data_IF_871274327286
#
_entry.id   IF_871274327286
#
_cell.length_a   1.000
_cell.length_b   1.000
_cell.length_c   1.000
_cell.angle_alpha   90.00
_cell.angle_beta   90.00
_cell.angle_gamma   90.00
#
_symmetry.space_group_name_H-M   'P 1'
#
loop_
_entity.id
_entity.type
_entity.pdbx_description
1 polymer ?
#
# COMPACT_ATOMS: atom_id res chain seq x y z
N UNK A 1 -45.21 3.93 6.79
CA UNK A 1 -45.53 3.23 7.58
C UNK A 1 -44.77 3.86 9.18
N UNK A 2 -45.87 4.76 9.66
CA UNK A 2 -45.13 5.38 10.86
C UNK A 2 -45.12 5.00 12.26
N UNK A 3 -44.45 3.83 12.80
CA UNK A 3 -44.73 3.39 14.10
C UNK A 3 -44.83 4.58 14.98
N UNK A 4 -45.98 4.57 15.80
CA UNK A 4 -46.14 5.30 16.73
C UNK A 4 -45.25 4.63 18.25
N UNK A 5 -44.62 5.49 19.01
CA UNK A 5 -43.76 4.36 20.10
C UNK A 5 -44.87 4.86 21.55
N UNK A 6 -45.42 4.20 21.94
CA UNK A 6 -46.41 4.43 23.31
C UNK A 6 -45.01 4.50 24.44
N UNK A 7 -45.01 5.70 25.25
CA UNK A 7 -44.43 5.93 26.25
C UNK A 7 -45.09 5.27 27.31
N UNK A 8 -44.69 4.01 28.26
CA UNK A 8 -45.67 3.76 29.47
C UNK A 8 -44.91 4.25 30.29
N UNK A 9 -45.31 5.21 31.45
CA UNK A 9 -44.95 5.82 32.51
C UNK A 9 -45.07 4.15 33.45
N UNK A 10 -43.65 3.85 33.55
CA UNK A 10 -43.56 3.00 35.06
C UNK A 10 -42.80 3.69 36.11
N UNK A 11 -43.66 4.10 37.38
CA UNK A 11 -43.56 4.59 38.40
C UNK A 11 -42.93 3.34 39.26
N UNK A 12 -41.76 3.55 39.57
CA UNK A 12 -40.84 2.55 40.45
C UNK A 12 -39.41 3.11 40.76
N UNK A 13 -39.31 3.01 42.21
CA UNK A 13 -38.63 3.28 43.02
C UNK A 13 -37.12 4.25 42.83
N UNK A 14 -36.72 4.59 42.93
CA UNK A 14 -35.51 5.96 43.04
C UNK A 14 -34.25 4.77 44.11
N UNK A 15 -33.54 3.74 42.51
CA UNK A 15 -32.50 3.37 43.05
C UNK A 15 -31.66 4.36 41.67
N UNK A 16 -30.29 5.19 42.44
CA UNK A 16 -29.65 5.67 41.59
C UNK A 16 -28.70 4.67 40.84
N UNK A 17 -29.24 4.23 39.68
CA UNK A 17 -28.81 3.45 38.43
C UNK A 17 -27.75 4.47 37.67
N UNK A 18 -26.51 4.54 37.75
CA UNK A 18 -25.94 5.12 36.82
C UNK A 18 -26.33 4.45 35.53
N UNK A 19 -26.85 5.39 34.61
CA UNK A 19 -27.46 5.17 33.54
C UNK A 19 -25.89 4.88 32.54
N UNK A 20 -24.94 3.82 32.72
CA UNK A 20 -24.39 3.39 31.73
C UNK A 20 -24.40 4.18 30.24
N UNK A 21 -24.51 5.24 29.59
CA UNK A 21 -24.36 5.66 28.54
C UNK A 21 -23.40 5.21 27.46
N UNK A 22 -24.46 4.70 26.41
CA UNK A 22 -23.51 3.70 25.33
C UNK A 22 -22.90 5.33 24.28
N UNK A 23 -22.02 4.59 24.68
CA UNK A 23 -20.52 6.17 24.46
C UNK A 23 -20.32 4.92 22.61
N UNK A 24 -20.94 5.88 22.05
CA UNK A 24 -20.43 5.55 20.38
C UNK A 24 -19.22 5.40 20.19
N UNK A 25 -18.44 4.81 19.77
CA UNK A 25 -16.45 4.33 19.80
C UNK A 25 -16.44 5.63 19.12
N UNK A 26 -15.43 6.82 19.15
CA UNK A 26 -15.17 7.68 18.01
C UNK A 26 -15.09 7.16 16.99
N UNK A 27 -15.13 8.08 15.73
CA UNK A 27 -15.18 7.34 14.23
C UNK A 27 -13.28 7.27 14.04
N UNK A 28 -13.12 6.25 13.66
CA UNK A 28 -11.96 5.83 13.61
C UNK A 28 -11.25 6.91 12.29
N UNK A 29 -10.75 7.78 11.56
CA UNK A 29 -9.63 7.66 10.58
C UNK A 29 -8.66 7.22 9.90
N UNK A 30 -9.05 7.01 8.72
CA UNK A 30 -8.21 5.83 8.16
C UNK A 30 -7.60 6.85 6.59
N UNK A 31 -6.06 7.01 6.81
CA UNK A 31 -5.28 7.73 5.52
C UNK A 31 -4.91 6.41 4.69
N UNK A 32 -5.87 6.68 3.06
CA UNK A 32 -5.31 5.55 2.20
C UNK A 32 -4.40 6.41 0.89
N UNK A 33 -3.17 6.29 0.93
CA UNK A 33 -2.57 6.88 -0.32
C UNK A 33 -2.58 5.51 -1.63
N UNK A 34 -2.22 5.97 -2.78
CA UNK A 34 -1.39 5.19 -3.82
C UNK A 34 -0.24 6.26 -4.33
N UNK A 35 0.57 5.46 -4.55
CA UNK A 35 1.97 6.26 -4.82
C UNK A 35 3.01 5.66 -6.38
N UNK A 36 2.71 6.13 -7.33
CA UNK A 36 3.75 5.84 -8.54
C UNK A 36 5.47 5.97 -7.81
N UNK A 37 6.26 4.92 -7.65
CA UNK A 37 7.31 5.32 -7.14
C UNK A 37 8.50 5.05 -7.93
N UNK A 38 8.68 5.00 -9.47
CA UNK A 38 9.37 4.51 -10.44
C UNK A 38 10.41 3.62 -9.80
N UNK A 39 9.95 2.85 -9.00
CA UNK A 39 11.41 1.58 -9.22
C UNK A 39 11.33 0.71 -9.59
N UNK A 40 10.76 0.38 -10.76
CA UNK A 40 10.66 -0.92 -11.45
C UNK A 40 12.18 -0.50 -12.51
N UNK A 41 12.72 -1.98 -12.91
CA UNK A 41 14.28 -1.95 -13.01
C UNK A 41 13.96 -2.67 -14.75
N UNK A 42 15.05 -2.75 -15.52
CA UNK A 42 14.64 -3.22 -16.95
C UNK A 42 15.21 -4.56 -16.31
N UNK A 43 15.11 -5.81 -15.40
CA UNK A 43 15.30 -6.98 -15.47
C UNK A 43 14.74 -7.53 -14.22
N UNK A 44 14.60 -8.59 -13.86
CA UNK A 44 14.05 -9.00 -12.59
C UNK A 44 15.09 -9.43 -11.62
N UNK A 45 14.57 -8.76 -10.39
CA UNK A 45 15.53 -9.01 -9.22
C UNK A 45 16.77 -7.99 -9.00
N UNK A 46 16.46 -6.92 -9.53
CA UNK A 46 17.57 -5.72 -9.83
C UNK A 46 17.33 -4.85 -8.96
N UNK A 47 15.54 -5.29 -8.72
CA UNK A 47 15.60 -4.23 -7.36
C UNK A 47 15.67 -4.89 -6.17
N UNK A 48 15.42 -5.67 -5.91
CA UNK A 48 15.66 -6.43 -4.64
C UNK A 48 17.20 -6.25 -4.25
N UNK A 49 18.27 -6.49 -5.43
CA UNK A 49 19.92 -6.27 -5.20
C UNK A 49 19.79 -4.69 -4.65
N UNK A 50 19.08 -3.76 -5.44
CA UNK A 50 19.61 -2.46 -5.52
C UNK A 50 19.24 -2.23 -3.62
N UNK A 51 17.94 -2.47 -2.97
CA UNK A 51 17.45 -2.60 -2.11
C UNK A 51 17.71 -2.81 -1.00
N UNK A 52 18.27 -4.22 -1.32
CA UNK A 52 19.29 -5.03 0.07
C UNK A 52 20.31 -4.72 0.33
N UNK A 53 21.50 -3.25 -0.87
CA UNK A 53 22.74 -2.81 -0.66
C UNK A 53 22.12 -1.70 0.80
N UNK A 54 21.29 -1.39 0.57
CA UNK A 54 20.37 0.12 1.83
C UNK A 54 20.94 1.33 0.89
N UNK A 55 21.32 1.38 0.13
CA UNK A 55 22.00 2.76 -0.47
C UNK A 55 21.12 3.41 -1.70
N UNK A 56 20.00 2.73 -2.31
CA UNK A 56 19.24 3.30 -3.38
C UNK A 56 18.45 4.45 -3.25
N UNK A 57 19.35 5.41 -4.01
CA UNK A 57 18.84 6.98 -3.89
C UNK A 57 17.06 7.36 -4.04
N UNK A 58 16.52 6.83 -5.02
CA UNK A 58 15.33 6.70 -5.36
C UNK A 58 14.55 6.09 -4.45
N UNK A 59 14.73 4.94 -3.64
CA UNK A 59 14.67 3.63 -2.78
C UNK A 59 14.25 4.95 -1.05
N UNK A 60 15.42 5.86 -1.13
CA UNK A 60 15.47 6.64 0.16
C UNK A 60 13.99 7.62 -0.01
N UNK A 61 14.56 8.74 -1.36
CA UNK A 61 13.30 9.29 -1.74
C UNK A 61 11.71 9.10 -1.88
N UNK A 62 11.58 7.98 -2.15
CA UNK A 62 10.18 7.18 -1.74
C UNK A 62 9.73 7.33 -0.59
N UNK A 63 10.90 6.36 0.19
CA UNK A 63 10.63 6.06 1.62
C UNK A 63 10.57 7.54 2.55
N UNK A 64 11.27 8.53 2.08
CA UNK A 64 11.08 9.84 2.98
C UNK A 64 9.70 10.31 2.95
N UNK A 65 9.05 10.64 1.46
CA UNK A 65 8.00 10.83 1.14
C UNK A 65 6.82 10.56 2.34
N UNK A 66 6.58 8.69 1.96
CA UNK A 66 5.89 8.15 2.25
C UNK A 66 6.01 8.18 4.03
N UNK A 67 7.06 7.99 4.84
CA UNK A 67 7.51 8.54 6.03
C UNK A 67 6.81 10.20 6.42
N UNK A 68 6.81 11.03 5.88
CA UNK A 68 6.61 12.34 5.68
C UNK A 68 4.56 12.23 5.65
N UNK A 69 3.96 11.49 5.49
CA UNK A 69 3.01 11.30 4.62
C UNK A 69 2.28 10.83 5.91
N UNK A 70 2.88 9.65 5.87
CA UNK A 70 1.95 8.34 6.66
C UNK A 70 1.27 7.97 6.74
N UNK A 71 0.42 7.07 5.34
CA UNK A 71 -0.41 6.89 5.36
C UNK A 71 -0.43 5.33 6.12
N UNK A 72 -2.03 5.32 6.30
CA UNK A 72 -2.26 3.77 6.91
C UNK A 72 -2.25 2.41 6.17
N UNK A 73 -2.46 2.22 4.81
CA UNK A 73 -2.18 1.94 3.79
C UNK A 73 -2.08 2.86 2.68
N UNK A 74 -1.17 2.21 1.94
CA UNK A 74 -0.56 2.60 0.61
C UNK A 74 -0.36 1.37 -0.41
N UNK A 75 -0.88 1.56 -1.76
CA UNK A 75 -0.62 1.23 -3.10
C UNK A 75 0.41 1.71 -3.25
N UNK A 76 2.00 0.68 -3.72
CA UNK A 76 2.92 1.22 -4.56
C UNK A 76 2.47 0.73 -6.52
N UNK A 77 2.87 1.27 -7.06
CA UNK A 77 2.48 1.46 -8.23
C UNK A 77 4.19 1.43 -9.20
N UNK A 78 4.44 0.78 -10.14
CA UNK A 78 5.77 0.68 -10.20
C UNK A 78 6.91 0.08 -9.48
N UNK A 79 6.63 -0.83 -8.65
CA UNK A 79 7.35 -1.83 -7.44
C UNK A 79 7.76 -2.67 -8.57
N UNK A 80 8.57 -3.25 -9.26
CA UNK A 80 9.84 -4.19 -9.15
C UNK A 80 9.43 -4.97 -8.64
N UNK A 81 9.15 -6.17 -8.15
CA UNK A 81 8.87 -7.17 -7.27
C UNK A 81 8.77 -8.50 -7.99
N UNK A 82 9.70 -9.16 -8.29
CA UNK A 82 9.85 -10.72 -8.60
C UNK A 82 9.69 -11.65 -7.78
N UNK A 83 9.87 -10.86 -5.74
CA UNK A 83 9.11 -12.02 -4.78
C UNK A 83 8.81 -10.39 -3.88
N UNK A 84 8.72 -10.84 -2.74
CA UNK A 84 8.34 -10.88 -1.48
C UNK A 84 9.98 -9.73 -0.71
N UNK A 85 11.02 -10.71 -1.00
CA UNK A 85 12.41 -10.04 -0.70
C UNK A 85 12.53 -8.57 -1.32
N UNK A 86 12.18 -7.71 -2.35
CA UNK A 86 12.14 -6.77 -2.36
C UNK A 86 11.24 -5.43 -1.88
N UNK A 87 10.72 -5.70 -1.56
CA UNK A 87 9.46 -5.15 -0.55
C UNK A 87 9.62 -5.87 0.70
N UNK A 88 10.02 -6.51 1.18
CA UNK A 88 10.65 -6.42 2.92
C UNK A 88 12.32 -5.57 2.96
N UNK A 89 12.97 -5.69 2.02
CA UNK A 89 14.03 -5.08 1.78
C UNK A 89 13.75 -3.57 1.95
N UNK A 90 12.19 -3.04 1.05
CA UNK A 90 12.38 -1.53 1.30
C UNK A 90 11.46 -1.37 2.47
N UNK A 91 10.74 -2.13 3.07
CA UNK A 91 10.07 -1.84 4.20
C UNK A 91 10.95 -1.78 5.51
N UNK A 92 12.37 -2.90 5.45
CA UNK A 92 13.09 -2.81 6.37
C UNK A 92 13.87 -1.96 6.61
N UNK A 93 14.59 -1.81 5.35
CA UNK A 93 15.84 -0.87 5.10
C UNK A 93 15.82 0.74 5.10
N UNK A 94 14.86 1.11 4.38
CA UNK A 94 13.95 2.30 3.95
C UNK A 94 12.80 3.19 4.67
N UNK A 95 11.98 2.63 5.14
CA UNK A 95 10.86 2.69 5.89
C UNK A 95 10.64 2.79 7.33
N UNK A 96 11.53 1.15 8.03
CA UNK A 96 11.88 1.20 9.09
C UNK A 96 13.05 1.47 9.95
N UNK A 97 14.23 1.49 9.45
CA UNK A 97 15.91 1.75 9.48
C UNK A 97 16.38 2.47 9.01
N UNK A 98 15.20 3.74 8.29
CA UNK A 98 16.12 4.74 7.14
C UNK A 98 17.04 5.73 7.70
N UNK A 99 17.07 6.78 7.20
CA UNK A 99 18.51 7.22 7.52
C UNK A 99 18.41 8.33 8.54
N UNK A 100 19.28 8.05 9.57
CA UNK A 100 18.97 8.96 11.07
C UNK A 100 18.42 10.67 10.89
N UNK A 101 19.22 11.28 9.54
CA UNK A 101 18.67 12.62 9.24
C UNK A 101 17.12 12.73 8.43
N UNK A 102 16.58 11.52 8.07
CA UNK A 102 15.60 11.71 7.35
C UNK A 102 13.98 11.58 8.42
N UNK A 103 12.76 12.00 8.10
CA UNK A 103 11.60 12.02 8.70
C UNK A 103 11.57 10.79 9.33
N UNK A 104 10.75 10.82 10.78
CA UNK A 104 10.86 9.55 11.50
C UNK A 104 10.22 7.91 10.82
N UNK A 105 10.74 7.46 11.71
CA UNK A 105 10.54 5.46 10.89
C UNK A 105 8.73 5.58 10.95
N UNK A 106 8.54 4.96 10.09
CA UNK A 106 7.14 4.35 9.55
C UNK A 106 6.92 3.10 9.07
N UNK A 107 6.04 2.24 9.98
CA UNK A 107 6.03 0.48 9.95
C UNK A 107 4.63 0.44 9.32
N UNK A 108 4.82 -0.37 8.67
CA UNK A 108 3.29 -1.40 7.87
C UNK A 108 3.74 -2.67 8.23
N UNK A 109 2.34 -3.22 9.38
CA UNK A 109 2.22 -4.29 9.93
C UNK A 109 1.71 -5.82 9.01
N UNK A 110 1.14 -5.18 7.97
CA UNK A 110 1.19 -5.85 6.68
C UNK A 110 1.85 -5.50 5.54
N UNK A 111 2.10 -6.60 4.51
CA UNK A 111 2.71 -6.53 3.43
C UNK A 111 1.94 -6.82 2.31
N UNK A 112 1.57 -7.22 0.61
CA UNK A 112 1.35 -7.67 0.07
C UNK A 112 1.61 -7.38 -1.61
N UNK A 113 2.33 -8.51 -1.98
CA UNK A 113 2.40 -8.52 -3.53
C UNK A 113 1.02 -9.06 -3.93
N UNK A 114 0.82 -8.61 -5.31
CA UNK A 114 0.07 -9.02 -5.91
C UNK A 114 0.24 -9.24 -7.22
N UNK A 115 -0.02 -10.43 -8.20
CA UNK A 115 0.33 -10.74 -9.99
C UNK A 115 0.24 -9.03 -10.61
N UNK A 116 1.42 -9.15 -11.42
CA UNK A 116 0.93 -8.11 -11.83
C UNK A 116 0.72 -8.31 -13.26
N UNK A 117 -0.11 -7.93 -14.42
CA UNK A 117 -0.08 -8.04 -15.37
C UNK A 117 0.65 -7.17 -16.52
N UNK A 118 1.83 -6.33 -15.88
CA UNK A 118 3.25 -5.83 -16.56
C UNK A 118 4.28 -7.02 -17.51
N UNK A 119 4.43 -6.90 -18.47
CA UNK A 119 5.28 -7.74 -19.50
C UNK A 119 4.57 -9.23 -19.40
N UNK A 120 3.66 -9.67 -18.90
CA UNK A 120 2.98 -10.74 -19.92
C UNK A 120 2.34 -10.91 -21.19
N UNK A 121 3.17 -11.29 -21.87
CA UNK A 121 2.89 -11.48 -23.18
C UNK A 121 1.44 -11.95 -23.89
N UNK A 122 1.00 -10.94 -24.53
CA UNK A 122 -0.54 -10.99 -25.68
C UNK A 122 -0.21 -12.31 -26.36
N UNK A 123 0.55 -12.29 -27.09
CA UNK A 123 1.32 -13.33 -28.15
C UNK A 123 0.44 -12.23 -29.26
N UNK A 124 0.33 -11.27 -29.36
CA UNK A 124 0.18 -10.64 -30.03
C UNK A 124 0.95 -9.38 -30.47
N UNK A 125 0.78 -8.61 -31.75
CA UNK A 125 1.57 -7.50 -31.99
C UNK A 125 0.36 -5.94 -31.69
N UNK A 126 0.93 -5.28 -30.67
CA UNK A 126 0.05 -4.73 -30.57
C UNK A 126 0.48 -3.27 -30.92
N UNK A 127 1.55 -2.62 -30.70
CA UNK A 127 2.21 -1.78 -31.06
C UNK A 127 2.76 -1.49 -32.86
N UNK A 128 2.11 -2.59 -33.19
CA UNK A 128 2.76 -3.40 -35.17
C UNK A 128 4.37 -2.23 -35.21
N UNK A 129 5.16 -3.09 -34.49
CA UNK A 129 6.46 -3.34 -34.48
C UNK A 129 7.10 -4.49 -35.54
N UNK A 130 6.10 -5.22 -35.44
CA UNK A 130 6.45 -6.32 -36.26
C UNK A 130 7.05 -7.55 -35.38
N UNK A 131 7.26 -7.50 -34.03
CA UNK A 131 7.37 -8.56 -33.01
C UNK A 131 6.11 -8.58 -32.05
N UNK A 132 6.29 -9.76 -31.47
CA UNK A 132 4.96 -9.89 -30.63
C UNK A 132 5.86 -10.04 -28.99
N UNK A 133 6.67 -9.66 -28.55
CA UNK A 133 7.29 -10.24 -27.51
C UNK A 133 7.72 -9.13 -26.57
N UNK A 134 7.93 -7.56 -27.57
CA UNK A 134 8.23 -6.28 -27.10
C UNK A 134 7.61 -5.90 -26.07
N UNK A 135 8.13 -5.02 -24.91
CA UNK A 135 7.17 -4.74 -23.73
C UNK A 135 5.83 -3.99 -24.20
N UNK A 136 5.58 -3.58 -25.52
CA UNK A 136 4.42 -3.28 -25.85
C UNK A 136 3.36 -4.12 -26.03
N UNK A 137 3.60 -5.14 -26.01
CA UNK A 137 2.92 -6.46 -26.83
C UNK A 137 2.34 -7.52 -25.48
N UNK A 138 2.33 -6.84 -24.58
CA UNK A 138 2.17 -6.94 -23.02
C UNK A 138 0.69 -6.57 -22.81
N UNK A 139 -0.01 -7.53 -21.71
CA UNK A 139 -1.11 -6.78 -21.32
C UNK A 139 -1.16 -5.43 -20.30
N UNK A 140 -0.36 -5.68 -19.73
CA UNK A 140 0.11 -4.39 -19.26
C UNK A 140 2.01 -4.22 -19.82
N UNK A 141 1.96 -2.47 -19.91
CA UNK A 141 3.38 -2.12 -20.79
C UNK A 141 4.67 -2.76 -19.83
N UNK A 142 5.63 -3.59 -20.70
CA UNK A 142 6.64 -4.21 -19.51
C UNK A 142 7.52 -5.33 -20.09
N UNK A 143 8.48 -5.39 -19.46
CA UNK A 143 9.67 -6.58 -20.05
C UNK A 143 9.51 -7.96 -19.52
N UNK A 144 8.98 -7.86 -18.06
CA UNK A 144 8.48 -8.84 -17.78
C UNK A 144 7.56 -8.79 -16.15
N UNK A 145 7.00 -9.80 -15.57
CA UNK A 145 5.85 -9.56 -14.44
C UNK A 145 6.85 -9.53 -13.48
N UNK A 146 6.67 -8.12 -12.94
CA UNK A 146 6.93 -7.76 -11.77
C UNK A 146 8.54 -7.53 -11.60
#
# INVERSE_FOLDING_TARGET
MRRRRRCGLIIGVLGAGTLAGCTTPAPVILRVATFNTALSRPQPGRLAEALARGDDARARGVASIIRTVRPDAILLNEFDTDDVAALDHFRNAFLQDGPPDGPPAWTFAYAFVAPSNSGVPTGLDLDRDGAVDGPGDAHGFGRYPG
#
